data_IF_458757412497
#
_entry.id   IF_458757412497
#
_cell.length_a   1.000
_cell.length_b   1.000
_cell.length_c   1.000
_cell.angle_alpha   90.00
_cell.angle_beta   90.00
_cell.angle_gamma   90.00
#
_symmetry.space_group_name_H-M   'P 1'
#
loop_
_entity.id
_entity.type
_entity.pdbx_description
1 polymer ?
#
# COMPACT_ATOMS: atom_id res chain seq x y z
N UNK A 1 -5.79 30.21 -30.63
CA UNK A 1 -6.98 28.88 -30.12
C UNK A 1 -5.99 27.88 -29.03
N UNK A 2 -6.83 28.31 -28.19
CA UNK A 2 -6.36 27.68 -26.49
C UNK A 2 -6.98 26.50 -26.37
N UNK A 3 -5.88 25.38 -26.32
CA UNK A 3 -6.47 23.93 -25.83
C UNK A 3 -6.25 23.45 -24.57
N UNK A 4 -7.62 23.25 -24.01
CA UNK A 4 -7.50 23.94 -22.22
C UNK A 4 -6.89 22.06 -21.58
N UNK A 5 -6.00 22.62 -21.05
CA UNK A 5 -5.58 21.37 -20.22
C UNK A 5 -6.59 20.76 -19.83
N UNK A 6 -6.56 19.64 -19.75
CA UNK A 6 -7.46 18.81 -18.78
C UNK A 6 -7.18 18.55 -17.54
N UNK A 7 -7.36 19.64 -16.42
CA UNK A 7 -7.30 19.08 -15.38
C UNK A 7 -8.11 18.14 -14.73
N UNK A 8 -8.36 16.90 -14.32
CA UNK A 8 -9.28 15.80 -13.73
C UNK A 8 -9.26 14.48 -13.58
N UNK A 9 -8.44 14.34 -12.39
CA UNK A 9 -8.58 13.33 -11.74
C UNK A 9 -7.88 13.37 -10.15
N UNK A 10 -7.72 14.43 -9.32
CA UNK A 10 -7.04 14.78 -8.38
C UNK A 10 -8.45 14.00 -7.38
N UNK A 11 -7.97 13.03 -6.46
CA UNK A 11 -8.43 12.63 -5.36
C UNK A 11 -9.57 11.40 -5.09
N UNK A 12 -9.11 10.41 -4.98
CA UNK A 12 -9.87 9.16 -4.20
C UNK A 12 -8.06 9.03 -3.73
N UNK A 13 -8.84 10.01 -2.32
CA UNK A 13 -7.61 9.94 -0.96
C UNK A 13 -8.03 8.57 -0.56
N UNK A 14 -7.97 7.48 -0.16
CA UNK A 14 -7.89 6.27 0.18
C UNK A 14 -8.29 6.68 1.77
N UNK A 15 -9.39 6.80 1.96
CA UNK A 15 -10.50 7.13 3.52
C UNK A 15 -10.02 6.02 4.36
N UNK A 16 -8.66 6.38 5.06
CA UNK A 16 -8.36 5.15 6.01
C UNK A 16 -9.78 4.25 6.83
N UNK A 17 -9.61 3.38 6.37
CA UNK A 17 -10.95 2.43 6.69
C UNK A 17 -10.39 2.49 8.30
N UNK A 18 -11.44 2.64 9.37
CA UNK A 18 -11.40 2.98 10.08
C UNK A 18 -10.93 1.42 11.01
N UNK A 19 -9.75 1.21 11.73
CA UNK A 19 -9.45 -0.45 12.25
C UNK A 19 -10.10 -0.96 12.50
N UNK A 20 -10.22 -1.88 12.21
CA UNK A 20 -11.59 -3.09 12.05
C UNK A 20 -11.66 -3.06 13.59
N UNK A 21 -12.51 -2.96 14.18
CA UNK A 21 -13.26 -3.02 15.26
C UNK A 21 -13.12 -4.35 15.88
N UNK A 22 -11.86 -4.72 16.68
CA UNK A 22 -11.99 -5.63 17.89
C UNK A 22 -12.95 -6.66 18.14
N UNK A 23 -13.43 -7.95 17.11
CA UNK A 23 -14.39 -8.37 17.32
C UNK A 23 -15.00 -8.77 18.86
N UNK A 24 -16.19 -8.42 18.99
CA UNK A 24 -17.09 -8.94 20.57
C UNK A 24 -16.65 -10.46 21.13
N UNK A 25 -15.47 -10.53 21.98
CA UNK A 25 -14.91 -11.57 22.19
C UNK A 25 -13.70 -11.95 21.70
N UNK A 26 -13.09 -11.13 21.56
CA UNK A 26 -11.51 -10.90 20.69
C UNK A 26 -10.53 -11.39 22.23
N UNK A 27 -9.57 -12.15 22.49
CA UNK A 27 -9.21 -12.20 23.44
C UNK A 27 -8.12 -11.12 23.81
N UNK A 28 -7.50 -10.75 24.34
CA UNK A 28 -6.94 -9.14 24.70
C UNK A 28 -5.94 -9.42 24.48
N UNK A 29 -4.81 -10.99 23.63
CA UNK A 29 -3.54 -10.55 23.12
C UNK A 29 -4.09 -12.03 22.10
N UNK A 30 -4.10 -11.85 20.95
CA UNK A 30 -4.30 -12.37 20.54
C UNK A 30 -2.66 -13.34 19.88
N UNK A 31 -1.41 -12.80 19.94
CA UNK A 31 -0.30 -13.54 19.70
C UNK A 31 -0.16 -14.59 21.50
N UNK A 32 -0.52 -14.66 22.22
CA UNK A 32 -0.48 -15.18 23.42
C UNK A 32 -1.41 -16.68 23.27
N UNK A 33 -2.35 -16.63 22.20
CA UNK A 33 -3.02 -17.67 21.52
C UNK A 33 -2.81 -18.39 20.42
N UNK A 34 -1.40 -18.27 19.87
CA UNK A 34 -0.74 -18.79 18.49
C UNK A 34 -1.11 -17.98 17.45
N UNK A 35 -2.21 -16.80 17.40
CA UNK A 35 -2.65 -16.40 16.40
C UNK A 35 -1.42 -14.77 15.90
N UNK A 36 -1.91 -14.74 14.46
CA UNK A 36 -1.04 -13.78 14.10
C UNK A 36 -2.06 -13.06 13.38
N UNK A 37 -1.84 -11.66 13.33
CA UNK A 37 -2.46 -10.29 12.47
C UNK A 37 -1.45 -10.23 11.48
N UNK A 38 -2.14 -10.55 10.18
CA UNK A 38 -1.57 -10.17 9.15
C UNK A 38 -2.20 -9.16 8.42
N UNK A 39 -1.05 -8.34 7.41
CA UNK A 39 -2.28 -6.84 6.87
C UNK A 39 -1.66 -7.24 5.17
N UNK A 40 -2.76 -6.89 4.74
CA UNK A 40 -2.72 -7.16 3.21
C UNK A 40 -2.56 -5.62 2.66
N UNK A 41 -1.76 -4.98 2.31
CA UNK A 41 -1.59 -3.69 1.97
C UNK A 41 -1.63 -3.62 0.16
N UNK A 42 -2.65 -2.75 -0.30
CA UNK A 42 -3.00 -2.19 -1.43
C UNK A 42 -2.55 -0.89 -1.51
N UNK A 43 -1.43 -0.91 -2.10
CA UNK A 43 -0.59 0.72 -2.47
C UNK A 43 -1.28 0.96 -3.55
N UNK A 44 -1.28 2.24 -3.87
CA UNK A 44 -1.55 3.20 -5.24
C UNK A 44 0.07 2.81 -5.77
N UNK A 45 0.20 2.23 -7.25
CA UNK A 45 1.19 2.42 -8.12
C UNK A 45 1.43 3.10 -8.99
N UNK A 46 2.15 3.45 -9.36
CA UNK A 46 2.98 4.69 -10.18
C UNK A 46 3.88 3.82 -10.94
N UNK A 47 3.58 3.27 -12.49
CA UNK A 47 4.71 2.31 -13.55
C UNK A 47 5.99 3.19 -13.37
N UNK A 48 7.26 2.47 -13.37
CA UNK A 48 8.18 3.20 -13.26
C UNK A 48 8.91 4.17 -12.11
N UNK A 49 7.87 4.88 -11.17
CA UNK A 49 8.20 5.63 -10.62
C UNK A 49 8.50 5.02 -9.14
N UNK A 50 10.39 4.06 -9.17
CA UNK A 50 10.93 3.79 -7.95
C UNK A 50 10.44 4.16 -6.21
N UNK A 51 10.68 5.66 -6.55
CA UNK A 51 10.98 6.58 -5.18
C UNK A 51 9.18 6.53 -4.65
N UNK A 52 8.09 7.38 -5.30
CA UNK A 52 7.06 7.24 -5.35
C UNK A 52 6.17 5.89 -4.77
N UNK A 53 6.17 5.29 -5.69
CA UNK A 53 6.05 3.82 -4.61
C UNK A 53 6.46 3.19 -3.51
N UNK A 54 8.05 3.77 -3.21
CA UNK A 54 8.32 3.00 -2.11
C UNK A 54 7.87 4.28 -1.16
N UNK A 55 6.97 5.27 -1.10
CA UNK A 55 6.62 6.27 -0.05
C UNK A 55 4.89 5.56 0.64
N UNK A 56 4.38 4.96 -0.67
CA UNK A 56 3.16 4.14 -0.81
C UNK A 56 3.35 3.10 -0.19
N UNK A 57 4.24 2.33 -0.04
CA UNK A 57 4.50 1.03 0.58
C UNK A 57 5.22 1.43 1.84
N UNK A 58 5.86 2.33 2.05
CA UNK A 58 5.59 2.96 3.42
C UNK A 58 4.69 2.82 4.09
N UNK A 59 3.92 4.10 3.95
CA UNK A 59 2.55 4.38 4.35
C UNK A 59 1.72 2.88 4.94
N UNK A 60 1.36 1.73 4.04
CA UNK A 60 0.85 1.25 4.34
C UNK A 60 2.19 0.03 5.20
N UNK A 61 3.44 0.43 5.61
CA UNK A 61 4.34 -0.82 6.12
C UNK A 61 4.06 0.07 8.05
N UNK A 62 3.45 1.29 7.90
CA UNK A 62 3.34 2.04 8.76
C UNK A 62 2.30 1.58 9.64
N UNK A 63 1.17 2.29 8.54
CA UNK A 63 -0.34 1.25 9.35
C UNK A 63 -0.19 -0.10 9.97
N UNK A 64 0.15 -1.18 9.04
CA UNK A 64 0.00 -2.30 9.63
C UNK A 64 0.83 -2.76 10.88
N UNK A 65 2.24 -1.60 10.98
CA UNK A 65 3.03 -1.95 12.77
C UNK A 65 1.77 -1.45 13.32
N UNK A 66 1.30 0.06 13.16
CA UNK A 66 0.53 0.40 13.86
C UNK A 66 -0.70 -0.31 14.47
N UNK A 67 -1.23 -1.27 13.98
CA UNK A 67 -2.07 -2.44 13.84
C UNK A 67 -1.53 -3.45 14.34
N UNK A 68 -0.55 -3.35 14.71
CA UNK A 68 0.58 -4.44 15.69
C UNK A 68 0.01 -5.82 14.37
N UNK A 69 0.38 -5.84 13.42
CA UNK A 69 0.42 -6.93 12.44
C UNK A 69 1.55 -7.26 12.66
N UNK A 70 2.11 -8.76 12.02
CA UNK A 70 3.50 -9.36 12.53
C UNK A 70 3.62 -9.83 11.04
N UNK A 71 3.10 -9.07 10.39
CA UNK A 71 3.10 -9.93 8.78
C UNK A 71 2.77 -8.37 7.51
N UNK A 72 3.11 -7.88 6.96
CA UNK A 72 2.84 -6.73 5.68
C UNK A 72 3.02 -7.47 4.66
N UNK A 73 1.59 -7.92 3.64
CA UNK A 73 1.74 -8.09 2.47
C UNK A 73 2.06 -7.28 1.43
N UNK A 74 2.50 -7.02 0.58
CA UNK A 74 2.13 -5.87 -0.82
C UNK A 74 2.24 -6.76 -2.10
N UNK A 75 2.05 -5.87 -3.06
CA UNK A 75 1.59 -6.63 -4.59
C UNK A 75 3.09 -6.77 -5.25
N UNK A 76 3.19 -7.54 -5.91
CA UNK A 76 4.40 -7.83 -7.07
C UNK A 76 4.96 -7.00 -7.57
N UNK A 77 5.99 -7.05 -7.61
CA UNK A 77 6.90 -5.92 -7.97
C UNK A 77 6.27 -4.17 -7.47
N UNK A 78 6.06 -4.08 -6.09
CA UNK A 78 5.20 -3.13 -5.75
C UNK A 78 6.53 -1.90 -5.51
N UNK A 79 8.08 -2.46 -6.04
CA UNK A 79 8.59 -1.40 -6.04
C UNK A 79 8.34 -0.46 -7.25
N UNK A 80 8.52 -0.99 -8.79
CA UNK A 80 8.87 -0.69 -9.77
C UNK A 80 7.61 -0.33 -10.47
N UNK A 81 6.45 -1.43 -9.89
CA UNK A 81 5.37 -1.34 -10.76
C UNK A 81 4.74 -2.68 -11.43
N UNK A 82 4.03 -3.22 -11.84
CA UNK A 82 3.61 -4.37 -12.16
C UNK A 82 3.63 -4.06 -14.01
N UNK A 83 3.17 -3.37 -14.50
CA UNK A 83 2.86 -2.89 -15.61
C UNK A 83 3.61 -1.97 -16.31
N UNK A 84 5.03 -2.62 -16.49
CA UNK A 84 6.02 -1.61 -16.93
C UNK A 84 6.55 -2.44 -17.81
N UNK A 85 6.49 -3.69 -18.27
CA UNK A 85 6.78 -4.52 -19.89
C UNK A 85 8.28 -4.35 -19.95
N UNK A 86 8.85 -3.40 -21.00
CA UNK A 86 10.23 -3.30 -21.28
C UNK A 86 10.93 -2.12 -20.99
N UNK A 87 10.11 -1.32 -20.10
CA UNK A 87 10.78 -0.53 -19.28
C UNK A 87 11.78 -1.12 -18.61
N UNK A 88 11.49 -2.43 -17.88
CA UNK A 88 12.24 -3.16 -16.49
C UNK A 88 13.45 -3.28 -16.96
N UNK A 89 14.06 -3.33 -18.54
CA UNK A 89 15.14 -3.73 -18.90
C UNK A 89 16.13 -2.93 -19.08
N UNK A 90 15.70 -1.90 -18.54
CA UNK A 90 16.75 0.13 -18.52
C UNK A 90 17.47 -0.24 -17.46
N UNK A 91 18.38 0.23 -17.86
CA UNK A 91 19.59 0.36 -16.88
C UNK A 91 18.96 1.32 -15.72
N UNK A 92 18.79 1.81 -15.01
CA UNK A 92 18.69 2.83 -13.34
C UNK A 92 19.64 4.34 -13.93
N UNK A 93 18.92 5.08 -14.49
CA UNK A 93 19.69 6.45 -14.41
C UNK A 93 20.34 7.26 -13.17
#
# INVERSE_FOLDING_TARGET
MARKATTGRAKAAAKARKPARAAKGAPANLYAHGMARIAICAPRMTPADPARNAEEILKGARAADKARAALALFPELCVTGYAIDDLLLQDAL
#
